data_IF_761525145581
#
_entry.id   IF_761525145581
#
_cell.length_a   1.000
_cell.length_b   1.000
_cell.length_c   1.000
_cell.angle_alpha   90.00
_cell.angle_beta   90.00
_cell.angle_gamma   90.00
#
_symmetry.space_group_name_H-M   'P 1'
#
loop_
_entity.id
_entity.type
_entity.pdbx_description
1 polymer ?
#
# COMPACT_ATOMS: atom_id res chain seq x y z
N UNK A 1 -24.37 35.26 -50.71
CA UNK A 1 -23.53 34.90 -49.08
C UNK A 1 -24.22 34.45 -48.37
N UNK A 2 -25.57 33.67 -48.81
CA UNK A 2 -25.47 32.72 -47.53
C UNK A 2 -26.26 31.53 -47.63
N UNK A 3 -25.52 30.77 -48.75
CA UNK A 3 -26.29 28.93 -49.50
C UNK A 3 -24.99 28.18 -48.32
N UNK A 4 -23.85 28.91 -47.71
CA UNK A 4 -23.17 27.95 -47.23
C UNK A 4 -23.07 28.04 -45.04
N UNK A 5 -23.99 28.95 -44.91
CA UNK A 5 -24.31 29.57 -43.89
C UNK A 5 -24.94 28.89 -42.67
N UNK A 6 -25.53 27.77 -43.51
CA UNK A 6 -26.06 26.45 -42.61
C UNK A 6 -25.28 25.24 -42.41
N UNK A 7 -24.42 25.20 -43.33
CA UNK A 7 -23.24 24.48 -43.76
C UNK A 7 -22.02 24.45 -42.29
N UNK A 8 -21.86 25.61 -41.99
CA UNK A 8 -21.12 26.54 -41.25
C UNK A 8 -21.93 25.81 -39.80
N UNK A 9 -23.25 26.44 -39.59
CA UNK A 9 -23.37 26.55 -37.94
C UNK A 9 -23.71 25.08 -37.76
N UNK A 10 -23.39 24.11 -38.64
CA UNK A 10 -24.05 22.40 -38.09
C UNK A 10 -22.38 22.31 -38.39
N UNK A 11 -21.63 22.64 -38.60
CA UNK A 11 -19.97 22.23 -38.33
C UNK A 11 -19.76 22.43 -36.57
N UNK A 12 -19.96 23.58 -36.75
CA UNK A 12 -19.67 24.35 -35.42
C UNK A 12 -20.38 23.72 -34.54
N UNK A 13 -21.59 23.39 -34.41
CA UNK A 13 -22.84 22.82 -33.79
C UNK A 13 -22.29 21.45 -33.12
N UNK A 14 -21.74 20.40 -34.04
CA UNK A 14 -21.02 19.06 -34.34
C UNK A 14 -19.65 19.54 -33.61
N UNK A 15 -19.03 20.25 -33.76
CA UNK A 15 -17.93 20.43 -33.50
C UNK A 15 -17.75 20.81 -31.85
N UNK A 16 -18.76 21.38 -31.35
CA UNK A 16 -18.69 22.07 -29.26
C UNK A 16 -19.41 20.68 -28.99
N UNK A 17 -20.10 19.46 -29.80
CA UNK A 17 -21.07 18.47 -29.60
C UNK A 17 -19.66 16.98 -29.35
N UNK A 18 -19.17 17.09 -30.21
CA UNK A 18 -17.62 16.41 -30.12
C UNK A 18 -16.47 17.05 -28.96
N UNK A 19 -16.03 18.39 -28.85
CA UNK A 19 -15.62 18.83 -28.20
C UNK A 19 -16.54 18.41 -26.35
N UNK A 20 -17.35 18.81 -26.80
CA UNK A 20 -18.13 18.36 -25.50
C UNK A 20 -18.05 16.61 -24.96
N UNK A 21 -18.46 15.83 -25.69
CA UNK A 21 -18.03 14.47 -25.22
C UNK A 21 -16.53 14.30 -25.02
N UNK A 22 -15.75 14.51 -25.58
CA UNK A 22 -14.34 14.19 -25.39
C UNK A 22 -13.75 14.77 -24.06
N UNK A 23 -14.02 15.56 -24.18
CA UNK A 23 -14.27 16.94 -22.45
C UNK A 23 -14.54 16.01 -21.55
N UNK A 24 -15.72 14.88 -20.88
CA UNK A 24 -16.36 14.41 -20.59
C UNK A 24 -15.96 13.40 -20.27
N UNK A 25 -14.88 12.74 -20.82
CA UNK A 25 -14.19 11.69 -20.53
C UNK A 25 -13.07 11.72 -19.28
N UNK A 26 -14.01 10.61 -18.34
CA UNK A 26 -13.00 10.77 -17.30
C UNK A 26 -11.59 9.97 -17.44
N UNK A 27 -10.33 11.29 -17.20
CA UNK A 27 -8.95 11.07 -17.34
C UNK A 27 -8.55 9.83 -16.25
N UNK A 28 -8.52 8.38 -16.86
CA UNK A 28 -8.17 7.38 -16.15
C UNK A 28 -6.88 6.80 -15.97
N UNK A 29 -5.78 8.43 -15.86
CA UNK A 29 -4.55 8.00 -15.64
C UNK A 29 -4.38 7.63 -14.21
N UNK A 30 -3.68 6.50 -14.08
CA UNK A 30 -3.23 5.38 -13.41
C UNK A 30 -1.86 6.61 -12.79
N UNK A 31 -2.12 7.26 -11.79
CA UNK A 31 -1.03 8.15 -10.83
C UNK A 31 -0.52 7.57 -10.00
N UNK A 32 0.99 7.89 -10.21
CA UNK A 32 2.37 7.73 -9.73
C UNK A 32 1.78 7.67 -8.46
N UNK A 33 1.63 6.95 -7.38
CA UNK A 33 1.65 7.48 -5.80
C UNK A 33 3.04 7.03 -5.33
N UNK A 34 3.31 7.60 -3.94
CA UNK A 34 3.93 7.58 -2.68
C UNK A 34 3.41 8.18 -1.86
N UNK A 35 3.57 6.85 -0.90
CA UNK A 35 2.85 7.03 0.51
C UNK A 35 3.90 6.20 1.62
N UNK A 36 3.43 6.78 2.99
CA UNK A 36 4.50 6.51 4.22
C UNK A 36 2.69 5.38 5.05
N UNK A 37 3.47 4.19 4.43
CA UNK A 37 2.48 3.40 5.53
C UNK A 37 3.03 2.27 6.58
N UNK A 38 2.39 1.87 7.45
CA UNK A 38 2.76 1.51 9.25
C UNK A 38 3.05 -0.18 8.62
N UNK A 39 4.08 -0.30 9.24
CA UNK A 39 4.45 -1.96 9.31
C UNK A 39 3.89 -2.33 10.95
N UNK A 40 3.21 -4.04 10.18
CA UNK A 40 2.96 -4.80 11.76
C UNK A 40 3.33 -6.25 11.50
N UNK A 41 3.59 -6.33 12.46
CA UNK A 41 4.51 -7.89 12.25
C UNK A 41 3.95 -9.18 12.58
N UNK A 42 3.26 -10.23 11.51
CA UNK A 42 2.45 -11.06 12.11
C UNK A 42 3.48 -11.94 12.76
N UNK A 43 2.90 -12.18 14.40
CA UNK A 43 3.32 -12.99 15.20
C UNK A 43 2.59 -14.39 15.51
N UNK A 44 3.13 -15.47 15.29
CA UNK A 44 2.49 -16.66 14.90
C UNK A 44 3.03 -17.47 16.19
N UNK A 45 2.46 -18.52 16.97
CA UNK A 45 1.87 -19.58 17.79
C UNK A 45 2.49 -18.77 19.43
N UNK A 46 2.85 -19.84 20.35
CA UNK A 46 2.84 -19.20 21.93
C UNK A 46 4.03 -19.21 22.54
N UNK A 47 5.08 -18.27 23.12
CA UNK A 47 5.66 -18.25 24.41
C UNK A 47 6.05 -19.80 25.19
N UNK A 48 6.83 -20.52 24.98
CA UNK A 48 6.49 -21.40 26.07
C UNK A 48 6.08 -21.60 27.58
N UNK A 49 5.85 -22.30 28.31
CA UNK A 49 4.85 -22.40 29.34
C UNK A 49 5.38 -21.34 30.50
N UNK A 50 4.56 -20.35 31.17
CA UNK A 50 5.42 -19.60 32.45
C UNK A 50 6.11 -17.98 31.76
N UNK A 51 6.12 -17.79 30.05
CA UNK A 51 6.79 -16.93 29.41
C UNK A 51 5.33 -15.90 28.62
N UNK A 52 5.69 -14.83 28.34
CA UNK A 52 4.99 -14.10 27.43
C UNK A 52 5.48 -13.16 26.79
N UNK A 53 5.08 -12.43 25.62
CA UNK A 53 5.72 -11.39 25.06
C UNK A 53 5.33 -10.06 25.57
N UNK A 54 6.11 -9.30 26.26
CA UNK A 54 6.09 -8.26 27.09
C UNK A 54 6.36 -6.83 25.70
N UNK A 55 6.86 -6.95 25.11
CA UNK A 55 7.27 -5.69 23.91
C UNK A 55 7.76 -6.42 22.39
N UNK A 56 7.00 -6.06 21.30
CA UNK A 56 7.38 -5.73 20.28
C UNK A 56 8.01 -4.47 19.68
N UNK A 57 9.33 -4.53 18.93
CA UNK A 57 9.25 -3.16 18.48
C UNK A 57 9.74 -3.72 17.11
N UNK A 58 10.02 -2.79 15.95
CA UNK A 58 9.96 -3.20 14.73
C UNK A 58 11.07 -1.80 13.95
N UNK A 59 12.06 -1.98 13.19
CA UNK A 59 12.59 -1.17 12.68
C UNK A 59 13.00 -1.13 10.95
N UNK A 60 12.73 -0.61 10.35
CA UNK A 60 11.92 0.78 10.29
C UNK A 60 10.27 0.57 10.94
N UNK A 61 9.77 1.49 11.38
CA UNK A 61 8.25 1.48 11.92
C UNK A 61 7.24 2.05 10.87
N UNK A 62 7.53 2.08 9.66
CA UNK A 62 7.22 2.87 8.63
C UNK A 62 7.87 2.81 7.95
N UNK A 63 7.63 2.87 6.65
CA UNK A 63 8.19 2.18 4.83
C UNK A 63 7.34 3.37 3.80
N UNK A 64 7.92 3.73 2.92
CA UNK A 64 7.43 4.30 1.50
C UNK A 64 6.76 3.35 0.93
N UNK A 65 6.33 3.20 0.33
CA UNK A 65 5.34 2.08 -0.68
C UNK A 65 4.80 3.47 -1.76
N UNK A 66 4.92 2.72 -3.01
CA UNK A 66 5.12 3.37 -4.23
C UNK A 66 4.80 2.72 -5.37
N UNK A 67 3.80 3.49 -6.35
CA UNK A 67 3.42 2.82 -7.89
C UNK A 67 2.21 3.57 -8.31
N UNK A 68 2.08 2.64 -9.69
CA UNK A 68 1.26 3.51 -10.14
C UNK A 68 0.18 2.08 -9.97
N UNK A 69 -1.05 2.65 -8.85
CA UNK A 69 -1.73 1.89 -8.56
C UNK A 69 -3.23 2.82 -8.11
N UNK A 70 -4.02 2.55 -8.35
CA UNK A 70 -5.93 3.30 -8.20
C UNK A 70 -5.50 3.59 -6.33
N UNK A 71 -5.74 5.00 -6.31
CA UNK A 71 -5.49 5.45 -4.95
C UNK A 71 -6.48 4.66 -3.86
N UNK A 72 -7.16 3.75 -4.33
CA UNK A 72 -7.90 3.09 -3.42
C UNK A 72 -7.29 1.82 -2.74
N UNK A 73 -6.09 1.17 -3.64
CA UNK A 73 -5.84 -0.11 -3.71
C UNK A 73 -5.01 -0.33 -2.44
N UNK A 74 -3.87 1.28 -2.30
CA UNK A 74 -3.03 1.31 -0.94
C UNK A 74 -3.35 0.61 0.30
N UNK A 75 -3.35 0.11 0.94
CA UNK A 75 -3.30 -0.03 2.32
C UNK A 75 -2.79 0.92 3.04
N UNK A 76 -3.17 0.99 4.23
CA UNK A 76 -2.58 2.16 5.72
C UNK A 76 -1.35 1.27 6.00
N UNK A 77 -1.35 -0.56 5.83
CA UNK A 77 -0.41 -0.96 6.76
C UNK A 77 0.01 -1.98 6.10
N UNK A 78 1.49 -2.28 6.20
CA UNK A 78 2.30 -3.88 5.45
C UNK A 78 2.35 -4.50 6.79
N UNK A 79 2.35 -5.92 6.31
CA UNK A 79 2.40 -6.74 6.84
C UNK A 79 3.52 -7.85 6.61
N UNK A 80 4.59 -8.14 7.89
CA UNK A 80 5.37 -9.05 7.73
C UNK A 80 5.07 -10.53 7.15
N UNK A 81 6.14 -11.48 6.69
CA UNK A 81 6.41 -12.61 6.81
C UNK A 81 5.72 -13.40 8.30
N UNK A 82 5.19 -14.70 8.32
CA UNK A 82 5.08 -15.32 9.86
C UNK A 82 6.50 -15.05 10.37
N UNK A 83 6.02 -14.39 11.63
CA UNK A 83 7.24 -14.93 12.90
C UNK A 83 6.69 -16.11 13.59
N UNK A 84 7.32 -17.29 13.83
CA UNK A 84 6.99 -18.28 15.00
C UNK A 84 7.98 -17.93 15.91
N UNK A 85 6.93 -17.76 17.07
CA UNK A 85 7.37 -17.95 18.36
C UNK A 85 7.07 -19.03 19.64
N UNK A 86 6.19 -20.32 18.97
CA UNK A 86 6.28 -21.27 19.96
C UNK A 86 7.97 -21.82 20.42
N UNK A 87 7.27 -22.06 22.17
CA UNK A 87 8.46 -22.37 22.61
C UNK A 87 9.46 -21.31 23.11
N UNK A 88 9.38 -20.13 22.71
CA UNK A 88 10.46 -19.39 23.13
C UNK A 88 10.09 -18.68 24.32
N UNK A 89 11.50 -19.13 24.61
CA UNK A 89 11.81 -18.48 26.50
C UNK A 89 13.02 -17.41 26.35
N UNK A 90 13.41 -16.83 25.29
CA UNK A 90 14.24 -15.96 25.20
C UNK A 90 13.51 -14.67 23.98
N UNK A 91 14.29 -13.27 24.35
CA UNK A 91 13.72 -12.61 23.40
C UNK A 91 14.33 -12.72 22.16
N UNK A 92 13.76 -12.55 20.92
CA UNK A 92 14.32 -12.98 19.82
C UNK A 92 14.42 -11.48 18.74
N UNK A 93 15.26 -11.48 18.07
CA UNK A 93 15.62 -10.35 17.07
C UNK A 93 15.51 -10.81 15.59
N UNK A 94 14.75 -10.80 14.69
CA UNK A 94 14.87 -11.41 13.49
C UNK A 94 14.52 -10.63 12.32
N UNK A 95 15.18 -10.56 11.19
CA UNK A 95 14.89 -9.83 10.22
C UNK A 95 13.97 -10.50 8.96
N UNK A 96 12.93 -9.71 8.93
CA UNK A 96 11.66 -10.72 8.42
C UNK A 96 10.96 -9.83 6.94
N UNK A 97 10.72 -10.44 6.06
CA UNK A 97 10.51 -9.58 4.67
C UNK A 97 8.82 -9.26 4.93
N UNK A 98 8.47 -8.45 4.00
CA UNK A 98 7.29 -7.95 4.08
C UNK A 98 6.89 -8.66 2.85
N UNK A 99 5.06 -9.11 3.40
CA UNK A 99 4.01 -9.42 1.96
C UNK A 99 4.22 -8.44 1.19
N UNK A 100 4.60 -8.20 0.02
CA UNK A 100 4.46 -7.61 -0.88
C UNK A 100 2.98 -8.01 -2.38
N UNK A 101 2.92 -6.24 -2.22
CA UNK A 101 1.61 -6.77 -3.23
C UNK A 101 2.56 -6.16 -4.79
N UNK A 102 1.52 -6.61 -5.78
CA UNK A 102 1.76 -6.42 -7.15
C UNK A 102 1.63 -5.22 -7.75
N UNK A 103 2.72 -4.98 -8.29
CA UNK A 103 2.62 -3.59 -8.84
C UNK A 103 3.44 -2.22 -8.07
N UNK A 104 3.71 -2.83 -6.42
CA UNK A 104 4.14 -1.77 -5.42
C UNK A 104 5.41 -2.13 -5.82
N UNK A 105 6.23 -0.54 -5.48
CA UNK A 105 7.13 -0.72 -4.89
C UNK A 105 8.06 0.11 -3.49
N UNK A 106 8.39 -1.26 -2.74
CA UNK A 106 8.67 -0.65 -1.05
C UNK A 106 10.33 0.12 -0.97
N UNK A 107 10.33 0.62 0.01
CA UNK A 107 11.40 1.43 0.16
C UNK A 107 12.73 0.24 0.71
N UNK A 108 12.07 -0.73 1.42
CA UNK A 108 12.60 -1.94 1.95
C UNK A 108 11.76 -3.06 1.88
N UNK A 109 12.53 -4.06 1.44
CA UNK A 109 12.38 -5.62 1.06
C UNK A 109 12.08 -5.87 2.74
N UNK A 110 12.59 -5.87 3.39
CA UNK A 110 12.81 -6.27 5.27
C UNK A 110 12.84 -5.62 6.18
N UNK A 111 12.61 -5.94 7.48
CA UNK A 111 12.04 -5.13 8.39
C UNK A 111 12.59 -5.76 9.33
N UNK A 112 13.55 -5.34 10.65
CA UNK A 112 14.04 -5.85 11.66
C UNK A 112 13.13 -5.83 12.73
N UNK A 113 12.28 -7.09 13.39
CA UNK A 113 11.59 -7.17 14.28
C UNK A 113 12.17 -7.74 16.08
N UNK A 114 12.29 -7.06 16.61
CA UNK A 114 12.44 -7.21 18.28
C UNK A 114 11.46 -7.72 19.11
N UNK A 115 11.18 -8.93 19.36
CA UNK A 115 9.91 -9.38 19.80
C UNK A 115 10.50 -9.93 21.50
N UNK A 116 10.57 -8.83 22.56
CA UNK A 116 10.69 -9.22 23.56
C UNK A 116 9.92 -9.97 24.73
N UNK A 117 10.44 -11.38 24.96
CA UNK A 117 10.25 -12.07 25.58
C UNK A 117 10.31 -12.35 27.53
N UNK A 118 9.27 -12.18 27.79
CA UNK A 118 9.45 -12.34 29.72
C UNK A 118 8.86 -13.51 30.36
N UNK A 119 9.83 -14.18 31.91
CA UNK A 119 8.45 -14.74 32.25
C UNK A 119 7.39 -14.30 32.84
N UNK A 120 6.43 -14.85 32.92
CA UNK A 120 4.83 -14.35 33.55
C UNK A 120 5.09 -14.15 34.75
N UNK A 121 4.73 -12.76 35.11
CA UNK A 121 4.42 -12.59 36.63
C UNK A 121 3.32 -12.95 37.25
#
# INVERSE_FOLDING_TARGET
MRENLILKVTSVFLAVLLWFYVANEKNNFVQFYKKEVKVTPVITGKPAPGYQIVRTKITPPKIQVSGWIPSGVLQDTVFTEEININGARKSKKVTVSLIREDGVYYSTDRVEVYIEIDKKK
#
